data_IF_625494462039
#
_entry.id   IF_625494462039
#
_cell.length_a   1.000
_cell.length_b   1.000
_cell.length_c   1.000
_cell.angle_alpha   90.00
_cell.angle_beta   90.00
_cell.angle_gamma   90.00
#
_symmetry.space_group_name_H-M   'P 1'
#
loop_
_entity.id
_entity.type
_entity.pdbx_description
1 polymer ?
#
# COMPACT_ATOMS: atom_id res chain seq x y z
N UNK A 1 14.50 4.94 -37.18
CA UNK A 1 13.99 3.45 -37.35
C UNK A 1 12.53 3.21 -36.83
N UNK A 2 11.65 3.55 -37.08
CA UNK A 2 10.87 3.31 -35.39
C UNK A 2 10.03 1.74 -36.03
N UNK A 3 10.01 0.90 -34.97
CA UNK A 3 9.55 -0.57 -35.40
C UNK A 3 8.12 -0.10 -36.20
N UNK A 4 7.28 -1.55 -36.55
CA UNK A 4 5.58 -1.61 -36.74
C UNK A 4 5.29 -1.95 -34.98
N UNK A 5 4.37 -1.49 -35.18
CA UNK A 5 3.43 -1.84 -33.39
C UNK A 5 3.26 -3.02 -33.82
N UNK A 6 3.76 -3.98 -32.59
CA UNK A 6 3.58 -5.09 -32.58
C UNK A 6 2.18 -5.78 -32.80
N UNK A 7 1.85 -6.72 -33.59
CA UNK A 7 0.58 -7.07 -33.87
C UNK A 7 -0.47 -7.40 -32.65
N UNK A 8 -1.29 -7.59 -32.41
CA UNK A 8 -1.89 -7.55 -31.40
C UNK A 8 -1.28 -9.61 -30.64
N UNK A 9 -1.93 -10.04 -31.62
CA UNK A 9 -1.52 -11.58 -31.12
C UNK A 9 -0.07 -11.30 -30.75
N UNK A 10 0.97 -10.43 -31.56
CA UNK A 10 2.33 -10.25 -31.02
C UNK A 10 2.88 -10.17 -29.22
N UNK A 11 1.99 -8.86 -29.56
CA UNK A 11 2.01 -8.38 -28.08
C UNK A 11 1.14 -9.27 -27.09
N UNK A 12 0.15 -10.13 -27.29
CA UNK A 12 -0.34 -10.80 -26.39
C UNK A 12 0.96 -11.74 -25.97
N UNK A 13 0.92 -12.46 -27.40
CA UNK A 13 2.24 -13.39 -26.50
C UNK A 13 3.55 -12.84 -25.75
N UNK A 14 3.95 -12.14 -25.93
CA UNK A 14 4.58 -11.44 -25.28
C UNK A 14 4.67 -11.20 -23.84
N UNK A 15 3.45 -10.71 -23.28
CA UNK A 15 2.64 -10.51 -21.87
C UNK A 15 2.90 -11.96 -21.35
N UNK A 16 2.01 -12.70 -21.75
CA UNK A 16 1.84 -14.04 -21.39
C UNK A 16 3.39 -14.92 -21.23
N UNK A 17 3.94 -14.86 -22.59
CA UNK A 17 5.65 -15.33 -21.68
C UNK A 17 6.27 -14.53 -20.61
N UNK A 18 6.00 -13.35 -20.52
CA UNK A 18 6.35 -12.16 -19.50
C UNK A 18 5.64 -12.94 -18.06
N UNK A 19 4.30 -13.45 -17.98
CA UNK A 19 3.54 -13.95 -17.06
C UNK A 19 3.79 -15.11 -16.47
N UNK A 20 4.10 -15.93 -17.65
CA UNK A 20 4.68 -17.36 -17.25
C UNK A 20 6.12 -17.40 -16.58
N UNK A 21 7.29 -16.32 -16.99
CA UNK A 21 8.43 -16.35 -16.72
C UNK A 21 8.25 -15.75 -15.37
N UNK A 22 7.82 -14.73 -14.97
CA UNK A 22 7.46 -14.34 -13.79
C UNK A 22 6.90 -15.34 -12.64
N UNK A 23 6.04 -16.10 -13.21
CA UNK A 23 5.19 -16.88 -11.68
C UNK A 23 6.68 -18.20 -11.92
N UNK A 24 7.13 -18.39 -12.93
CA UNK A 24 8.68 -19.65 -11.99
C UNK A 24 9.43 -19.01 -11.74
N UNK A 25 9.44 -17.54 -11.98
CA UNK A 25 11.18 -17.51 -11.12
C UNK A 25 10.78 -16.83 -9.52
N UNK A 26 9.33 -16.27 -9.32
CA UNK A 26 9.00 -15.94 -8.53
C UNK A 26 8.98 -16.93 -7.40
N UNK A 27 8.13 -18.16 -7.97
CA UNK A 27 8.14 -19.14 -7.09
C UNK A 27 9.46 -20.27 -6.27
N UNK A 28 10.57 -20.00 -7.55
CA UNK A 28 11.96 -19.64 -7.12
C UNK A 28 12.78 -19.48 -6.47
N UNK A 29 12.19 -18.35 -6.25
CA UNK A 29 13.17 -17.04 -5.45
C UNK A 29 14.27 -16.96 -6.37
N UNK A 30 14.10 -16.48 -7.58
CA UNK A 30 14.99 -16.20 -8.62
C UNK A 30 14.63 -14.65 -8.95
N UNK A 31 15.40 -13.43 -8.22
CA UNK A 31 15.16 -12.43 -8.23
C UNK A 31 15.38 -11.90 -9.65
N UNK A 32 17.03 -12.24 -10.44
CA UNK A 32 17.18 -11.92 -11.92
C UNK A 32 16.40 -12.80 -12.67
N UNK A 33 15.97 -13.77 -12.47
CA UNK A 33 15.00 -14.65 -13.95
C UNK A 33 14.00 -13.71 -14.00
N UNK A 34 13.21 -13.31 -12.47
CA UNK A 34 12.07 -12.48 -12.49
C UNK A 34 12.38 -11.13 -13.10
N UNK A 35 13.52 -10.76 -12.80
CA UNK A 35 13.47 -9.13 -13.67
C UNK A 35 13.75 -9.09 -14.72
N UNK A 36 14.35 -10.47 -15.27
CA UNK A 36 14.72 -10.77 -16.57
C UNK A 36 13.74 -10.93 -17.93
N UNK A 37 11.96 -11.66 -16.85
CA UNK A 37 10.96 -11.95 -17.80
C UNK A 37 10.12 -10.31 -17.94
N UNK A 38 10.28 -9.70 -16.83
CA UNK A 38 9.90 -8.09 -16.67
C UNK A 38 10.28 -7.78 -18.27
N UNK A 39 11.48 -7.17 -18.01
CA UNK A 39 12.44 -6.59 -18.56
C UNK A 39 12.42 -6.65 -20.02
N UNK A 40 12.78 -7.84 -20.51
CA UNK A 40 12.42 -8.77 -22.02
C UNK A 40 11.27 -8.76 -22.38
N UNK A 41 9.90 -8.05 -21.51
CA UNK A 41 8.75 -7.87 -22.33
C UNK A 41 8.68 -6.37 -22.39
N UNK A 42 9.56 -5.43 -21.55
CA UNK A 42 9.34 -4.14 -21.82
C UNK A 42 10.18 -3.80 -23.52
N UNK A 43 11.67 -4.42 -23.10
CA UNK A 43 12.91 -4.25 -24.46
C UNK A 43 11.91 -4.97 -25.55
N UNK A 44 10.83 -5.76 -25.40
CA UNK A 44 9.81 -6.79 -26.87
C UNK A 44 9.12 -5.44 -27.35
N UNK A 45 8.79 -4.08 -26.60
CA UNK A 45 8.25 -2.99 -26.52
C UNK A 45 6.63 -3.08 -26.09
N UNK A 46 6.73 -4.04 -24.58
CA UNK A 46 5.16 -3.74 -23.87
C UNK A 46 5.29 -2.81 -23.85
N UNK A 47 4.35 -1.67 -23.04
CA UNK A 47 4.10 -0.52 -22.42
C UNK A 47 4.33 -1.06 -20.93
N UNK A 48 4.69 -0.08 -20.28
CA UNK A 48 5.13 -0.40 -18.94
C UNK A 48 3.59 -0.37 -18.29
N UNK A 49 2.48 0.42 -18.62
CA UNK A 49 1.26 -0.03 -17.42
C UNK A 49 0.74 -1.66 -18.04
N UNK A 50 0.88 -2.19 -18.88
CA UNK A 50 0.41 -3.62 -19.32
C UNK A 50 1.30 -4.35 -18.58
N UNK A 51 2.55 -4.09 -18.41
CA UNK A 51 3.31 -4.93 -17.75
C UNK A 51 2.65 -4.88 -16.41
N UNK A 52 2.29 -3.95 -15.50
CA UNK A 52 2.24 -3.76 -14.25
C UNK A 52 1.13 -4.69 -14.77
N UNK A 53 -0.06 -4.21 -15.15
CA UNK A 53 -1.63 -4.42 -15.26
C UNK A 53 -1.90 -6.37 -15.75
N UNK A 54 -1.03 -7.04 -16.68
CA UNK A 54 -1.49 -8.32 -17.10
C UNK A 54 -0.23 -8.74 -16.92
N UNK A 55 1.32 -8.45 -16.07
CA UNK A 55 1.89 -9.46 -15.86
C UNK A 55 2.22 -9.40 -14.16
N UNK A 56 2.33 -8.43 -13.75
CA UNK A 56 2.70 -8.01 -12.30
C UNK A 56 1.61 -8.60 -11.53
N UNK A 57 0.30 -7.22 -11.82
CA UNK A 57 -0.93 -7.64 -10.92
C UNK A 57 -1.22 -9.52 -11.18
N UNK A 58 -1.39 -9.67 -12.55
CA UNK A 58 -2.22 -11.12 -12.44
C UNK A 58 -1.63 -12.16 -11.63
N UNK A 59 0.07 -11.93 -11.79
CA UNK A 59 1.35 -12.91 -10.87
C UNK A 59 0.70 -13.06 -9.57
N UNK A 60 0.66 -11.65 -9.15
CA UNK A 60 0.62 -11.29 -7.52
C UNK A 60 -0.74 -11.80 -6.71
N UNK A 61 -2.04 -11.54 -8.47
CA UNK A 61 -3.47 -12.55 -7.50
C UNK A 61 -3.00 -13.93 -7.52
N UNK A 62 -2.18 -14.38 -8.65
CA UNK A 62 -2.05 -15.47 -8.41
C UNK A 62 -1.35 -16.22 -7.17
N UNK A 63 -0.55 -15.17 -6.59
CA UNK A 63 0.44 -15.52 -5.70
C UNK A 63 -0.48 -16.06 -4.13
N UNK A 64 -1.09 -14.97 -4.31
CA UNK A 64 -2.80 -14.70 -3.07
C UNK A 64 -3.47 -16.01 -2.99
N UNK A 65 -3.53 -16.02 -4.58
CA UNK A 65 -4.85 -17.57 -4.32
C UNK A 65 -3.93 -19.08 -4.15
N UNK A 66 -2.55 -18.75 -4.33
CA UNK A 66 -1.96 -20.02 -4.04
C UNK A 66 -1.59 -20.28 -2.40
N UNK A 67 -1.33 -19.03 -1.68
CA UNK A 67 -1.27 -18.86 -0.01
C UNK A 67 -2.19 -18.87 0.02
N UNK A 68 -3.41 -18.67 0.19
CA UNK A 68 -5.05 -18.67 0.49
C UNK A 68 -5.39 -20.49 0.43
N UNK A 69 -4.70 -20.82 -0.51
CA UNK A 69 -5.01 -22.52 -0.61
C UNK A 69 -3.59 -23.46 -0.14
N UNK A 70 -2.98 -22.64 1.05
CA UNK A 70 -1.78 -23.47 1.71
C UNK A 70 -0.82 -24.26 0.23
N UNK A 71 -0.89 -23.75 -0.66
CA UNK A 71 -0.21 -24.34 -1.66
C UNK A 71 1.21 -23.38 -1.27
N UNK A 72 1.33 -21.88 -1.15
CA UNK A 72 2.67 -21.48 -0.71
C UNK A 72 2.26 -20.56 0.75
N UNK A 73 3.44 -20.85 1.65
CA UNK A 73 4.06 -20.38 3.02
C UNK A 73 3.52 -18.94 2.79
N UNK A 74 3.41 -18.08 4.00
CA UNK A 74 3.64 -16.90 4.36
C UNK A 74 4.49 -16.40 3.58
N UNK A 75 5.94 -17.09 3.94
CA UNK A 75 7.71 -16.63 3.78
C UNK A 75 7.60 -16.94 2.35
N UNK A 76 7.00 -17.31 1.08
CA UNK A 76 7.32 -18.03 0.06
C UNK A 76 6.24 -16.68 -0.54
N UNK A 77 5.00 -16.01 -0.34
CA UNK A 77 4.01 -14.94 -0.70
C UNK A 77 4.68 -13.55 -0.24
N UNK A 78 5.75 -13.42 1.10
CA UNK A 78 6.18 -12.31 1.09
C UNK A 78 7.56 -12.14 0.13
N UNK A 79 8.38 -13.37 -0.18
CA UNK A 79 9.26 -13.09 -0.90
C UNK A 79 8.79 -13.21 -2.31
N UNK A 80 7.56 -13.63 -3.12
CA UNK A 80 7.14 -13.02 -4.04
C UNK A 80 6.90 -11.93 -4.22
N UNK A 81 6.16 -11.22 -3.38
CA UNK A 81 5.90 -9.77 -3.06
C UNK A 81 6.77 -8.56 -3.14
N UNK A 82 7.82 -9.03 -2.55
CA UNK A 82 9.44 -8.04 -2.20
C UNK A 82 10.17 -8.18 -3.67
N UNK A 83 9.94 -9.45 -4.56
CA UNK A 83 10.44 -9.62 -5.56
C UNK A 83 10.07 -8.42 -6.92
N UNK A 84 8.91 -8.57 -6.84
CA UNK A 84 7.82 -7.88 -7.95
C UNK A 84 7.92 -6.30 -7.21
N UNK A 85 7.89 -5.98 -6.05
CA UNK A 85 8.10 -4.34 -5.33
C UNK A 85 9.46 -4.10 -5.76
N UNK A 86 9.89 -5.22 -5.90
CA UNK A 86 11.72 -4.44 -6.14
C UNK A 86 11.85 -4.42 -7.84
N UNK A 87 10.89 -5.22 -8.54
CA UNK A 87 10.67 -4.56 -10.20
C UNK A 87 10.25 -3.69 -10.58
N UNK A 88 8.89 -3.51 -9.99
CA UNK A 88 8.09 -2.32 -9.93
C UNK A 88 9.02 -1.37 -10.07
N UNK A 89 10.06 -0.77 -9.06
CA UNK A 89 11.24 0.24 -8.45
C UNK A 89 12.13 0.34 -9.81
N UNK A 90 12.29 -0.88 -9.82
CA UNK A 90 13.60 -0.77 -11.46
C UNK A 90 12.88 -0.52 -12.53
N UNK A 91 11.36 -0.67 -12.89
CA UNK A 91 10.95 0.28 -14.01
C UNK A 91 9.97 1.38 -13.95
N UNK A 92 10.25 2.10 -12.52
CA UNK A 92 9.91 3.19 -12.38
C UNK A 92 11.14 4.35 -12.74
N UNK A 93 12.38 3.91 -12.68
CA UNK A 93 13.61 4.22 -13.17
C UNK A 93 13.88 4.63 -14.65
N UNK A 94 13.44 3.41 -14.92
CA UNK A 94 13.94 2.33 -16.79
C UNK A 94 12.72 3.69 -17.54
N UNK A 95 11.19 3.35 -17.26
CA UNK A 95 10.56 3.91 -17.94
C UNK A 95 10.25 5.14 -17.75
N UNK A 96 10.49 6.49 -18.91
CA UNK A 96 9.69 7.08 -18.68
C UNK A 96 8.57 7.76 -18.47
N UNK A 97 8.00 8.43 -17.35
CA UNK A 97 6.70 8.68 -17.21
C UNK A 97 6.38 9.92 -17.87
N UNK A 98 4.94 9.63 -18.04
CA UNK A 98 3.99 11.24 -18.90
C UNK A 98 4.63 11.67 -17.93
N UNK A 99 5.28 13.30 -18.48
CA UNK A 99 5.33 14.54 -18.02
C UNK A 99 4.10 15.11 -17.13
N UNK A 100 3.84 15.32 -16.19
CA UNK A 100 2.82 15.93 -15.42
C UNK A 100 1.67 17.27 -16.16
N UNK A 101 1.01 16.68 -17.21
CA UNK A 101 -0.22 17.28 -17.86
C UNK A 101 -0.49 18.78 -16.79
N UNK A 102 -0.46 19.94 -16.92
CA UNK A 102 -0.06 20.87 -16.70
C UNK A 102 -2.08 21.32 -16.42
N UNK A 103 -2.46 21.43 -15.08
CA UNK A 103 -4.14 21.64 -14.27
C UNK A 103 -4.24 20.49 -13.90
N UNK A 104 -4.05 19.52 -13.53
CA UNK A 104 -4.21 18.18 -13.17
C UNK A 104 -3.37 18.09 -11.48
N UNK A 105 -4.70 18.09 -10.78
CA UNK A 105 -4.26 18.33 -8.83
C UNK A 105 -3.47 16.70 -8.64
N UNK A 106 -2.49 16.83 -7.72
CA UNK A 106 -1.95 15.43 -7.11
C UNK A 106 -3.41 14.36 -6.98
N UNK A 107 -2.96 13.68 -6.87
CA UNK A 107 -3.42 12.46 -6.26
C UNK A 107 -2.92 11.93 -4.88
N UNK A 108 -3.52 11.59 -3.86
CA UNK A 108 -2.94 11.34 -2.75
C UNK A 108 -2.98 9.40 -2.96
N UNK A 109 -2.54 8.39 -2.76
CA UNK A 109 -2.73 7.20 -2.65
C UNK A 109 -2.24 6.10 -1.55
N UNK A 110 -3.01 5.50 -0.79
CA UNK A 110 -3.09 5.30 0.54
C UNK A 110 -3.52 3.96 0.41
N UNK A 111 -2.55 3.11 1.44
CA UNK A 111 -3.43 1.81 2.42
C UNK A 111 -4.23 2.20 3.34
N UNK A 112 -5.42 2.31 3.75
CA UNK A 112 -6.11 1.88 5.55
C UNK A 112 -5.52 1.48 6.52
N UNK A 113 -5.32 2.20 7.50
CA UNK A 113 -4.91 1.97 9.03
C UNK A 113 -4.74 0.35 8.91
N UNK A 114 -3.88 -0.69 9.60
CA UNK A 114 -3.68 -1.92 9.48
C UNK A 114 -3.40 -2.33 8.48
N UNK A 115 -3.58 -2.29 7.38
CA UNK A 115 -3.63 -2.97 6.24
C UNK A 115 -2.06 -3.03 5.38
N UNK A 116 -1.80 -3.94 5.27
CA UNK A 116 -0.13 -4.01 4.64
C UNK A 116 -0.05 -4.43 3.29
N UNK A 117 -1.38 -4.94 2.29
CA UNK A 117 -1.06 -5.07 1.27
C UNK A 117 -0.94 -4.09 0.37
N UNK A 118 0.34 -3.18 0.22
CA UNK A 118 0.55 -1.96 -0.65
C UNK A 118 1.05 -1.85 -1.61
N UNK A 119 0.97 -3.43 -2.39
CA UNK A 119 1.48 -3.78 -3.83
C UNK A 119 0.33 -3.12 -4.86
N UNK A 120 -0.98 -3.22 -4.42
CA UNK A 120 -2.12 -3.14 -5.21
C UNK A 120 -1.88 -1.33 -5.70
N UNK A 121 -1.98 -0.83 -4.63
CA UNK A 121 -1.77 0.79 -4.67
C UNK A 121 -0.17 1.37 -4.94
N UNK A 122 0.78 0.91 -4.59
CA UNK A 122 2.02 0.75 -5.81
C UNK A 122 1.98 0.47 -7.29
N UNK A 123 1.29 -0.62 -7.34
CA UNK A 123 0.69 -0.38 -9.18
C UNK A 123 -0.29 0.89 -9.43
N UNK A 124 -1.03 1.07 -8.99
CA UNK A 124 -1.90 2.09 -9.09
C UNK A 124 -1.39 3.64 -9.01
N UNK A 125 -0.09 3.68 -8.23
CA UNK A 125 0.72 4.77 -8.09
C UNK A 125 1.80 5.10 -9.30
N UNK A 126 2.05 3.78 -10.43
CA UNK A 126 2.45 4.34 -11.73
C UNK A 126 1.83 4.18 -12.46
N UNK A 127 1.00 3.18 -12.32
CA UNK A 127 -0.21 3.51 -13.48
C UNK A 127 -0.49 4.99 -14.12
N UNK A 128 -1.06 5.65 -12.54
CA UNK A 128 -1.40 7.35 -12.55
C UNK A 128 -0.05 7.86 -13.07
N UNK A 129 1.31 7.79 -12.52
CA UNK A 129 1.61 8.32 -13.27
C UNK A 129 2.38 8.06 -15.09
N UNK A 130 2.30 7.17 -15.38
CA UNK A 130 2.55 7.02 -17.00
C UNK A 130 1.29 7.54 -17.10
N UNK A 131 0.08 8.17 -16.67
CA UNK A 131 -0.65 8.71 -17.33
C UNK A 131 -0.64 10.54 -16.69
N UNK A 132 0.30 10.43 -16.26
CA UNK A 132 0.53 12.44 -16.47
C UNK A 132 -0.09 13.17 -15.11
N UNK A 133 -0.38 11.85 -14.22
CA UNK A 133 -0.85 12.59 -12.98
C UNK A 133 0.13 12.84 -11.84
N UNK A 134 0.15 13.85 -11.11
CA UNK A 134 1.10 13.68 -10.14
C UNK A 134 1.04 13.22 -8.88
N UNK A 135 1.23 12.46 -7.94
CA UNK A 135 1.04 11.45 -7.29
C UNK A 135 1.54 11.35 -6.01
N UNK A 136 1.47 11.47 -4.67
CA UNK A 136 1.81 11.04 -3.42
C UNK A 136 1.69 9.88 -2.77
N UNK A 137 2.41 9.19 -3.39
CA UNK A 137 2.48 7.71 -2.61
C UNK A 137 2.76 7.45 -1.08
N UNK A 138 1.40 7.41 -0.34
CA UNK A 138 1.92 7.42 1.16
C UNK A 138 1.89 5.49 1.91
N UNK A 139 1.96 4.73 0.86
CA UNK A 139 2.15 3.51 1.24
C UNK A 139 1.15 2.54 2.15
N UNK A 140 1.49 1.78 2.91
CA UNK A 140 0.80 0.79 3.70
C UNK A 140 0.20 1.20 4.95
N UNK A 141 -0.95 1.16 5.71
CA UNK A 141 -1.49 0.90 6.80
C UNK A 141 -1.61 2.52 7.03
N UNK A 142 -1.71 3.45 6.81
CA UNK A 142 -1.39 5.14 6.56
C UNK A 142 -2.54 5.26 8.14
N UNK A 143 -2.65 5.60 9.54
CA UNK A 143 -2.90 5.86 10.24
C UNK A 143 -4.26 7.19 9.66
N UNK A 144 -5.46 6.74 10.26
CA UNK A 144 -6.20 7.55 9.63
C UNK A 144 -6.14 9.63 9.83
N UNK A 145 -5.78 9.52 11.48
CA UNK A 145 -4.75 10.95 12.15
C UNK A 145 -3.88 11.68 11.37
N UNK A 146 -3.38 10.68 10.61
CA UNK A 146 -2.18 11.29 9.92
C UNK A 146 -2.11 11.24 8.52
N UNK A 147 -3.26 10.35 7.93
CA UNK A 147 -3.74 10.99 6.75
C UNK A 147 -4.42 12.01 6.14
N UNK A 148 -5.28 12.74 7.44
CA UNK A 148 -5.88 13.91 7.29
C UNK A 148 -5.06 14.88 7.46
N UNK A 149 -3.80 14.78 8.73
CA UNK A 149 -2.78 15.74 8.73
C UNK A 149 -2.51 16.03 7.39
N UNK A 150 -2.05 15.12 6.59
CA UNK A 150 -1.47 15.35 5.30
C UNK A 150 -2.07 15.71 4.47
N UNK A 151 -3.36 15.04 4.46
CA UNK A 151 -4.14 16.22 3.41
C UNK A 151 -4.84 17.33 3.49
N UNK A 152 -4.42 17.89 4.29
CA UNK A 152 -4.63 19.35 5.14
C UNK A 152 -3.30 19.58 4.30
N UNK A 153 -1.99 19.32 4.62
CA UNK A 153 -1.17 20.35 3.80
C UNK A 153 -0.73 20.52 2.76
N UNK A 154 -1.47 19.02 2.06
CA UNK A 154 -0.74 18.81 0.69
C UNK A 154 -2.01 19.50 -0.22
N UNK A 155 -3.32 19.39 0.08
CA UNK A 155 -4.69 19.67 -0.63
C UNK A 155 -4.66 18.67 -1.71
N UNK A 156 -4.47 17.21 -1.68
CA UNK A 156 -4.44 16.32 -3.15
C UNK A 156 -6.01 16.75 -3.81
N UNK A 157 -6.15 16.74 -4.80
CA UNK A 157 -7.26 17.21 -5.94
C UNK A 157 -8.46 15.32 -5.18
N UNK A 158 -7.61 14.55 -5.12
CA UNK A 158 -7.94 13.30 -4.42
C UNK A 158 -7.41 12.39 -3.57
N UNK A 159 -7.91 11.44 -3.06
CA UNK A 159 -7.33 10.72 -2.29
C UNK A 159 -8.04 9.03 -2.90
N UNK A 160 -6.99 8.24 -3.41
CA UNK A 160 -7.71 6.54 -3.67
C UNK A 160 -6.90 5.91 -2.27
N UNK A 161 -7.84 5.31 -2.00
CA UNK A 161 -7.82 4.75 -0.50
C UNK A 161 -7.99 3.13 -0.89
N UNK A 162 -7.15 2.26 -0.70
CA UNK A 162 -7.62 0.73 -0.78
C UNK A 162 -7.21 0.21 0.16
N UNK A 163 -8.52 -0.93 0.14
CA UNK A 163 -8.00 -2.08 1.25
C UNK A 163 -8.43 -3.66 0.71
N UNK A 164 -7.46 -4.22 1.09
CA UNK A 164 -7.39 -5.68 1.02
C UNK A 164 -8.60 -6.80 1.51
N UNK A 165 -8.49 -6.46 2.98
CA UNK A 165 -9.09 -7.56 3.83
C UNK A 165 -10.69 -6.73 4.30
N UNK A 166 -11.62 -7.49 4.16
CA UNK A 166 -12.90 -6.76 4.50
C UNK A 166 -12.71 -6.54 6.28
N UNK A 167 -11.76 -6.88 6.82
CA UNK A 167 -11.62 -6.39 8.47
C UNK A 167 -11.73 -5.09 8.31
N UNK A 168 -10.62 -4.55 7.66
CA UNK A 168 -10.22 -3.28 7.52
C UNK A 168 -11.62 -2.27 7.17
N UNK A 169 -12.73 -2.84 6.95
CA UNK A 169 -13.56 -2.19 6.24
C UNK A 169 -14.69 -1.01 7.48
N UNK A 170 -14.44 -1.08 9.11
CA UNK A 170 -14.79 0.10 9.99
C UNK A 170 -13.58 1.27 9.69
N UNK A 171 -12.23 0.70 10.04
CA UNK A 171 -10.94 1.95 9.66
C UNK A 171 -11.51 2.58 8.24
N UNK A 172 -11.94 2.01 7.16
CA UNK A 172 -11.94 2.60 5.56
C UNK A 172 -12.78 3.53 5.69
N UNK A 173 -14.04 3.28 6.03
CA UNK A 173 -15.35 3.99 6.96
C UNK A 173 -14.48 5.48 7.53
N UNK A 174 -14.24 5.38 8.79
CA UNK A 174 -13.26 6.44 9.10
C UNK A 174 -12.35 6.91 8.54
N UNK A 175 -11.72 6.90 7.47
CA UNK A 175 -10.56 7.02 6.66
C UNK A 175 -11.63 8.27 5.97
N UNK A 176 -12.46 7.89 5.13
CA UNK A 176 -13.56 8.10 4.11
C UNK A 176 -14.12 9.21 4.48
N UNK A 177 -15.29 9.42 5.76
CA UNK A 177 -15.83 10.17 6.09
C UNK A 177 -14.45 11.24 6.43
N UNK A 178 -13.80 11.13 7.31
CA UNK A 178 -12.62 12.29 7.55
C UNK A 178 -11.91 12.55 6.74
N UNK A 179 -11.64 12.01 5.21
CA UNK A 179 -11.28 13.03 4.47
C UNK A 179 -11.84 13.77 3.49
N UNK A 180 -13.23 13.25 3.23
CA UNK A 180 -14.47 14.36 2.94
C UNK A 180 -14.80 15.52 3.87
N UNK A 181 -14.53 15.01 4.80
CA UNK A 181 -14.48 16.62 6.00
C UNK A 181 -13.70 17.22 5.85
N UNK A 182 -12.79 17.48 5.69
CA UNK A 182 -11.34 17.78 5.15
C UNK A 182 -11.09 18.34 3.54
N UNK A 183 -12.69 18.17 2.94
CA UNK A 183 -12.54 18.49 1.34
C UNK A 183 -11.89 17.69 0.64
N UNK A 184 -11.28 16.59 0.73
CA UNK A 184 -10.80 15.63 -0.50
C UNK A 184 -11.79 14.34 -0.72
N UNK A 185 -12.32 14.58 -2.07
CA UNK A 185 -13.26 13.08 -2.63
C UNK A 185 -12.50 11.99 -2.28
N UNK A 186 -12.97 11.09 -2.03
CA UNK A 186 -11.78 9.77 -2.07
C UNK A 186 -12.78 8.64 -3.38
N UNK A 187 -11.77 8.08 -3.71
CA UNK A 187 -11.90 7.24 -4.63
C UNK A 187 -11.92 5.62 -4.00
N UNK A 188 -12.19 4.94 -3.51
CA UNK A 188 -12.18 3.94 -2.86
C UNK A 188 -11.75 2.59 -3.87
N UNK A 189 -11.23 1.54 -3.75
CA UNK A 189 -10.60 0.35 -4.45
C UNK A 189 -9.86 -0.52 -3.46
N UNK A 190 -10.07 -1.76 -4.67
CA UNK A 190 -9.00 -3.04 -3.34
C UNK A 190 -10.26 -4.05 -3.39
N UNK A 191 -9.71 -5.35 -2.76
CA UNK A 191 -10.77 -6.47 -2.80
C UNK A 191 -11.63 -6.18 -1.34
N UNK A 192 -11.23 -5.68 -0.51
CA UNK A 192 -12.19 -5.66 0.61
C UNK A 192 -13.52 -4.66 0.38
N UNK A 193 -13.75 -3.97 -0.86
CA UNK A 193 -14.87 -3.60 -1.32
C UNK A 193 -16.03 -4.43 -1.84
N UNK A 194 -15.28 -5.50 -2.01
CA UNK A 194 -16.53 -6.18 -2.56
C UNK A 194 -16.92 -6.55 -4.08
N UNK A 195 -17.47 -7.09 -4.31
CA UNK A 195 -18.03 -7.37 -5.98
C UNK A 195 -18.57 -6.19 -6.18
N UNK A 196 -18.18 -5.45 -8.03
CA UNK A 196 -18.52 -4.09 -7.69
C UNK A 196 -18.55 -2.78 -7.42
N UNK A 197 -17.81 -2.74 -5.99
CA UNK A 197 -17.80 -1.50 -5.11
C UNK A 197 -18.71 -1.45 -3.93
N UNK A 198 -19.60 -2.68 -3.81
CA UNK A 198 -21.12 -2.85 -3.10
C UNK A 198 -20.71 -1.82 -1.66
N UNK A 199 -19.19 -2.50 -0.82
CA UNK A 199 -19.21 -1.87 0.09
C UNK A 199 -18.64 -0.21 -0.20
N UNK A 200 -17.71 0.14 -0.96
CA UNK A 200 -17.34 1.47 -1.20
C UNK A 200 -18.93 2.62 -1.43
N UNK A 201 -19.79 2.07 -1.97
CA UNK A 201 -20.97 2.43 -2.11
C UNK A 201 -21.54 2.86 -0.81
N UNK A 202 -21.95 1.83 -0.09
CA UNK A 202 -22.33 1.47 1.42
C UNK A 202 -21.53 2.76 2.61
N UNK A 203 -20.55 2.82 2.26
CA UNK A 203 -19.32 3.49 3.28
C UNK A 203 -19.34 5.21 2.37
N UNK A 204 -19.86 5.40 1.35
CA UNK A 204 -20.29 6.78 0.96
C UNK A 204 -18.89 7.28 0.10
N UNK A 205 -18.13 6.40 -0.29
CA UNK A 205 -17.42 6.79 -1.18
C UNK A 205 -17.77 7.71 -2.29
N UNK A 206 -16.79 8.68 -3.30
CA UNK A 206 -17.57 9.46 -3.94
C UNK A 206 -16.84 9.25 -4.80
N UNK A 207 -16.47 8.16 -5.38
CA UNK A 207 -16.24 6.89 -6.55
C UNK A 207 -15.33 5.89 -5.91
N UNK A 208 -15.75 4.53 -7.00
CA UNK A 208 -15.33 3.30 -6.70
C UNK A 208 -14.44 2.79 -8.24
N UNK A 209 -13.17 2.48 -7.92
CA UNK A 209 -12.84 1.57 -9.10
C UNK A 209 -12.39 0.03 -8.95
N UNK A 210 -12.41 -0.50 -10.03
CA UNK A 210 -11.86 -2.19 -9.81
C UNK A 210 -10.65 -2.35 -9.78
N UNK A 211 -9.96 -1.89 -11.15
CA UNK A 211 -8.85 -1.56 -11.40
C UNK A 211 -8.07 -0.37 -11.02
N UNK A 212 -6.62 -0.50 -11.63
CA UNK A 212 -6.01 1.24 -11.99
C UNK A 212 -6.47 1.89 -13.05
N UNK A 213 -7.18 0.98 -14.56
CA UNK A 213 -7.60 1.95 -15.54
C UNK A 213 -8.66 2.34 -15.07
N UNK A 214 -9.85 1.76 -14.47
CA UNK A 214 -11.20 2.17 -13.83
C UNK A 214 -10.43 3.18 -13.20
N UNK A 215 -9.60 3.26 -12.17
CA UNK A 215 -9.43 4.51 -11.18
C UNK A 215 -8.97 5.73 -12.28
N UNK A 216 -8.22 5.35 -13.36
CA UNK A 216 -7.65 6.64 -13.97
C UNK A 216 -9.14 7.03 -14.85
N UNK A 217 -9.97 6.02 -15.66
CA UNK A 217 -11.03 6.08 -16.31
C UNK A 217 -11.93 7.56 -15.17
N UNK A 218 -11.98 7.50 -13.74
CA UNK A 218 -13.50 7.59 -12.98
C UNK A 218 -12.67 9.33 -12.96
N UNK A 219 -11.02 9.51 -12.16
CA UNK A 219 -10.48 10.58 -11.92
C UNK A 219 -10.35 11.75 -13.35
N UNK A 220 -10.15 10.56 -14.52
CA UNK A 220 -10.53 11.76 -16.16
C UNK A 220 -12.11 12.67 -16.26
N UNK A 221 -12.71 11.40 -15.21
CA UNK A 221 -14.20 11.95 -15.79
C UNK A 221 -14.69 12.97 -14.81
N UNK A 222 -13.87 13.51 -13.97
CA UNK A 222 -13.78 14.85 -12.67
C UNK A 222 -14.24 14.26 -11.16
N UNK A 223 -14.59 13.06 -10.86
CA UNK A 223 -15.40 12.52 -9.82
C UNK A 223 -14.32 12.85 -8.47
N UNK A 224 -13.15 13.53 -8.72
CA UNK A 224 -12.02 14.44 -7.72
C UNK A 224 -12.81 15.83 -7.80
N UNK A 225 -14.07 16.61 -8.39
CA UNK A 225 -14.54 18.01 -8.24
C UNK A 225 -15.28 17.82 -7.67
N UNK A 226 -15.11 18.12 -6.22
CA UNK A 226 -16.22 19.12 -5.51
C UNK A 226 -16.61 19.92 -5.80
N UNK A 227 -17.87 20.82 -6.74
CA UNK A 227 -18.26 21.90 -6.58
C UNK A 227 -18.22 22.53 -5.41
N UNK A 228 -17.27 23.60 -5.67
CA UNK A 228 -16.82 24.32 -4.58
C UNK A 228 -18.54 24.84 -4.05
N UNK A 229 -18.66 24.63 -2.64
CA UNK A 229 -19.43 25.54 -1.85
C UNK A 229 -20.01 26.70 -2.32
N UNK A 230 -21.25 27.38 -2.55
CA UNK A 230 -21.65 28.55 -3.01
C UNK A 230 -20.62 29.75 -1.48
N UNK A 231 -19.68 30.33 -2.32
CA UNK A 231 -18.85 30.98 -0.84
C UNK A 231 -20.20 31.83 0.02
N UNK A 232 -20.26 31.31 1.16
CA UNK A 232 -21.01 31.92 1.98
C UNK A 232 -20.71 33.28 1.99
N UNK A 233 -20.99 34.13 1.86
CA UNK A 233 -21.59 35.71 1.61
C UNK A 233 -21.09 36.19 2.94
N UNK A 234 -20.01 36.25 3.65
CA UNK A 234 -20.23 36.41 5.22
C UNK A 234 -20.72 37.68 4.59
N UNK A 235 -21.70 38.20 5.07
CA UNK A 235 -22.57 39.69 5.37
C UNK A 235 -21.49 40.28 6.53
N UNK A 236 -20.93 41.71 6.10
CA UNK A 236 -20.30 42.63 7.11
C UNK A 236 -21.51 42.68 8.41
N UNK A 237 -21.05 41.93 9.50
CA UNK A 237 -21.63 42.36 10.80
C UNK A 237 -21.97 44.39 10.60
N UNK A 238 -22.99 44.38 10.65
CA UNK A 238 -23.63 45.84 11.11
C UNK A 238 -22.79 46.27 12.50
N UNK A 239 -21.95 47.32 12.28
CA UNK A 239 -21.22 48.00 13.01
C UNK A 239 -22.33 48.58 13.92
N UNK A 240 -23.28 48.48 14.81
CA UNK A 240 -24.02 49.08 15.56
C UNK A 240 -22.81 49.63 16.73
N UNK A 241 -22.95 50.74 17.26
CA UNK A 241 -21.58 51.46 17.69
C UNK A 241 -21.94 50.94 19.34
N UNK A 242 -20.46 50.58 20.03
CA UNK A 242 -20.38 50.48 21.11
C UNK A 242 -19.04 51.12 21.38
N UNK A 243 -19.06 51.73 22.74
CA UNK A 243 -17.92 52.48 22.92
C UNK A 243 -16.86 51.54 23.66
N UNK A 244 -15.76 52.42 23.56
CA UNK A 244 -14.47 51.26 24.29
C UNK A 244 -14.65 52.10 25.71
N UNK A 245 -14.35 51.13 26.74
CA UNK A 245 -13.99 51.65 28.31
C UNK A 245 -12.80 51.86 28.35
N UNK A 246 -12.12 52.73 28.72
CA UNK A 246 -10.07 53.14 28.66
C UNK A 246 -9.94 52.32 30.17
N UNK A 247 -8.50 51.52 29.72
CA UNK A 247 -7.73 51.19 30.42
C UNK A 247 -7.02 52.40 31.96
N UNK A 248 -6.64 51.91 33.20
CA UNK A 248 -6.43 52.15 33.90
C UNK A 248 -4.67 51.31 34.17
N UNK A 249 -3.61 52.20 33.75
CA UNK A 249 -2.43 51.21 34.09
C UNK A 249 -2.43 51.29 35.73
N UNK A 250 -1.18 49.98 35.89
CA UNK A 250 -0.47 50.27 37.24
C UNK A 250 0.96 49.54 37.28
N UNK A 251 1.90 50.16 37.57
CA UNK A 251 3.32 49.92 37.58
C UNK A 251 3.49 48.55 38.45
N UNK A 252 4.71 47.75 37.94
CA UNK A 252 5.84 47.39 38.37
C UNK A 252 5.91 46.77 40.06
N UNK A 253 6.49 45.40 40.06
CA UNK A 253 6.68 44.76 40.95
C UNK A 253 6.89 43.48 40.70
N UNK A 254 8.33 43.12 41.07
CA UNK A 254 9.33 41.71 40.77
C UNK A 254 9.21 41.44 42.35
N UNK A 255 9.45 40.12 42.75
CA UNK A 255 10.87 39.60 42.62
C UNK A 255 11.01 38.42 42.49
N UNK A 256 12.13 37.16 41.86
CA UNK A 256 12.50 36.49 42.18
C UNK A 256 12.59 35.43 43.34
N UNK A 257 12.39 33.81 43.14
CA UNK A 257 12.50 33.36 43.53
C UNK A 257 13.19 31.95 42.60
N UNK A 258 14.53 31.88 43.33
CA UNK A 258 15.24 30.33 42.86
C UNK A 258 15.07 29.26 43.72
N UNK A 259 15.48 27.96 43.09
CA UNK A 259 16.32 27.01 43.31
C UNK A 259 14.97 25.77 43.51
N UNK A 260 15.37 24.46 42.67
CA UNK A 260 16.93 23.76 42.60
C UNK A 260 15.81 22.09 42.92
N UNK A 261 16.22 21.04 42.24
CA UNK A 261 16.16 19.54 42.89
C UNK A 261 15.49 18.73 42.03
N UNK A 262 15.98 17.75 41.60
CA UNK A 262 16.23 16.63 41.51
C UNK A 262 14.82 15.31 41.24
N UNK A 263 15.02 14.87 39.96
CA UNK A 263 15.47 13.59 39.82
C UNK A 263 15.10 12.16 40.95
N UNK A 264 13.84 11.91 40.36
CA UNK A 264 13.45 10.39 40.59
C UNK A 264 13.13 9.05 39.38
N UNK A 265 14.03 8.53 39.63
CA UNK A 265 14.23 6.96 38.66
C UNK A 265 13.32 6.17 40.00
N UNK A 266 12.17 5.47 39.18
CA UNK A 266 11.31 4.62 39.52
C UNK A 266 11.60 2.77 38.66
N UNK A 267 12.58 2.51 38.72
CA UNK A 267 12.59 1.03 38.02
C UNK A 267 12.27 0.03 39.36
N UNK A 268 11.11 -0.52 39.09
CA UNK A 268 10.26 -1.66 39.40
C UNK A 268 10.65 -3.02 38.68
N UNK A 269 11.79 -3.91 39.30
CA UNK A 269 11.75 -5.10 38.77
C UNK A 269 10.23 -6.57 39.35
N UNK A 270 9.60 -7.08 37.67
CA UNK A 270 9.44 -8.39 38.21
C UNK A 270 8.78 -8.68 38.86
N UNK A 271 7.82 -9.52 38.50
CA UNK A 271 7.13 -10.82 39.14
C UNK A 271 6.32 -11.24 37.85
N UNK A 272 6.67 -12.35 37.50
CA UNK A 272 6.71 -14.18 37.53
C UNK A 272 5.93 -14.92 38.05
N UNK A 273 5.20 -15.43 36.39
CA UNK A 273 4.22 -16.46 36.65
C UNK A 273 3.89 -16.77 35.40
N UNK A 274 4.53 -17.56 34.46
CA UNK A 274 4.40 -19.12 34.24
C UNK A 274 3.36 -19.58 34.65
N UNK A 275 2.41 -19.80 33.53
CA UNK A 275 1.99 -21.29 33.41
C UNK A 275 1.59 -21.50 31.76
N UNK A 276 2.51 -23.10 31.50
CA UNK A 276 2.67 -23.80 30.90
C UNK A 276 1.87 -25.16 30.63
N UNK A 277 0.24 -25.06 30.11
CA UNK A 277 -0.11 -26.35 29.86
C UNK A 277 0.03 -27.11 28.76
N UNK A 278 1.25 -27.92 29.12
CA UNK A 278 1.31 -29.19 28.06
C UNK A 278 -0.03 -30.69 28.63
N UNK A 279 -0.47 -30.77 27.71
CA UNK A 279 -1.24 -31.94 27.97
C UNK A 279 -0.16 -33.40 26.91
N UNK A 280 0.18 -34.51 27.64
CA UNK A 280 0.44 -35.57 27.45
C UNK A 280 0.15 -36.93 27.84
N UNK A 281 -0.08 -37.55 27.19
CA UNK A 281 -0.94 -39.20 27.01
C UNK A 281 -1.81 -39.86 28.16
N UNK A 282 -1.72 -41.43 27.38
CA UNK A 282 -1.01 -42.03 27.94
C UNK A 282 -0.64 -43.25 26.68
N UNK A 283 0.19 -44.18 27.01
CA UNK A 283 1.09 -45.05 26.55
C UNK A 283 0.09 -46.47 26.25
N UNK A 284 1.03 -47.23 25.67
CA UNK A 284 1.06 -48.37 25.40
C UNK A 284 1.49 -49.32 24.18
N UNK A 285 2.16 -49.77 23.63
CA UNK A 285 3.31 -50.94 25.23
C UNK A 285 4.13 -51.50 23.89
N UNK A 286 5.81 -51.59 23.88
CA UNK A 286 6.73 -52.39 23.78
C UNK A 286 6.29 -53.51 22.64
N UNK A 287 7.56 -53.55 21.43
CA UNK A 287 8.72 -54.32 21.65
C UNK A 287 10.08 -54.20 20.17
N UNK A 288 10.58 -54.82 20.98
CA UNK A 288 12.15 -54.72 20.50
C UNK A 288 12.53 -55.68 19.60
N UNK A 289 13.68 -55.26 18.15
CA UNK A 289 14.41 -56.52 17.82
C UNK A 289 15.53 -55.66 17.58
N UNK A 290 16.68 -56.44 17.34
CA UNK A 290 18.12 -56.08 17.47
C UNK A 290 18.67 -55.99 16.03
N UNK A 291 19.75 -55.05 15.48
CA UNK A 291 20.42 -54.89 14.57
C UNK A 291 21.61 -56.91 14.10
N UNK A 292 22.56 -56.31 13.29
CA UNK A 292 23.69 -56.13 13.13
C UNK A 292 24.38 -55.69 11.75
N UNK A 293 25.64 -54.57 12.29
CA UNK A 293 26.37 -54.07 11.57
C UNK A 293 27.57 -54.77 10.33
N UNK A 294 28.20 -54.31 9.47
CA UNK A 294 29.07 -54.79 8.76
C UNK A 294 28.85 -53.34 7.27
N UNK A 295 30.03 -52.76 6.66
CA UNK A 295 31.37 -52.86 7.54
C UNK A 295 31.62 -51.71 6.19
N UNK A 296 32.69 -50.53 6.51
CA UNK A 296 33.41 -50.06 5.41
C UNK A 296 34.50 -50.80 5.15
N UNK A 297 35.26 -50.46 4.18
CA UNK A 297 36.62 -49.37 3.84
C UNK A 297 36.31 -48.71 2.39
N UNK A 298 36.70 -47.26 1.95
CA UNK A 298 37.63 -46.59 2.61
C UNK A 298 38.22 -46.12 1.16
N UNK A 299 39.09 -44.49 1.77
CA UNK A 299 39.64 -43.84 0.13
C UNK A 299 38.81 -43.21 -0.36
N UNK A 300 39.29 -42.36 -1.21
CA UNK A 300 40.32 -40.85 -0.70
C UNK A 300 39.67 -39.67 -1.73
N UNK A 301 40.68 -38.68 -1.00
CA UNK A 301 39.59 -37.05 -1.69
C UNK A 301 40.55 -36.27 -3.42
N UNK A 302 39.53 -36.26 -4.34
CA UNK A 302 40.15 -35.22 -5.29
C UNK A 302 39.47 -33.58 -4.89
N UNK A 303 40.61 -32.72 -4.68
CA UNK A 303 40.34 -31.27 -4.83
C UNK A 303 39.94 -30.82 -5.94
N UNK A 304 39.18 -29.95 -5.77
CA UNK A 304 39.12 -28.45 -6.28
C UNK A 304 38.97 -27.16 -5.51
#
# INVERSE_FOLDING_TARGET
MIDPPTSAGGRDAVLLRAREGLWRAVRSRDEHAAAAAVFAALDDGAGAEDVLLEVIAPVQHKVGTEWAADRLTVAQEHAATAIQDRIITAMADRVPVTRPRGGRGTVAVACVDGDWHVLPTRILAEVLRHRGYPVDFLGAQVPTSRLIAHLHRTAPAALALSSSLPTHLPGAHTAISAAQAAGVPVLAGGAAFGADGRYARLLGADGWAPDARGATAVLDGGAGRRASPPARRCRPADRGGSAAPRRPGVHAGLPEQTATGAEHHGRARGTGARDAHVHRGPAGAHRRGRAPRRGLPGHGPVHR
#
